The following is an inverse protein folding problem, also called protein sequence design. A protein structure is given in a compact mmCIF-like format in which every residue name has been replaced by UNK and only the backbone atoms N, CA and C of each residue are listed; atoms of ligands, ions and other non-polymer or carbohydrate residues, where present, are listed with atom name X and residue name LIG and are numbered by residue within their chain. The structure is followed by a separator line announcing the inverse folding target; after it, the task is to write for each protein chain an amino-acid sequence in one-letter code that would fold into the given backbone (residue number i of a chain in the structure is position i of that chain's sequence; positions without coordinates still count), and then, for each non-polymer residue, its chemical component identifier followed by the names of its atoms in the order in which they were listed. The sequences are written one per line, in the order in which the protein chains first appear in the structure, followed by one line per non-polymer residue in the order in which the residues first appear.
data_IF_524385713590
#
_entry.id   IF_524385713590
#
_cell.length_a   1.000
_cell.length_b   1.000
_cell.length_c   1.000
_cell.angle_alpha   90.00
_cell.angle_beta   90.00
_cell.angle_gamma   90.00
#
_symmetry.space_group_name_H-M   'P 1'
#
loop_
_entity.id
_entity.type
_entity.pdbx_description
1 polymer ?
#
# COMPACT_ATOMS: atom_id res chain seq x y z
N UNK A 1 -11.85 -0.92 -2.71
CA UNK A 1 -11.10 -0.08 -1.56
C UNK A 1 -10.88 1.96 -1.96
N UNK A 2 -11.39 2.67 -1.02
CA UNK A 2 -11.94 3.76 -1.62
C UNK A 2 -10.55 4.62 -1.02
N UNK A 3 -10.49 5.33 -2.14
CA UNK A 3 -8.50 6.11 -1.96
C UNK A 3 -9.10 7.59 -1.68
N UNK A 4 -8.58 8.30 -1.46
CA UNK A 4 -8.58 9.54 -1.10
C UNK A 4 -8.10 10.56 -2.21
N UNK A 5 -7.38 9.75 -3.24
CA UNK A 5 -7.27 10.16 -4.45
C UNK A 5 -8.05 10.49 -5.50
N UNK A 6 -8.08 12.02 -5.89
CA UNK A 6 -9.26 12.09 -7.07
C UNK A 6 -8.26 12.69 -7.99
N UNK A 7 -8.57 11.83 -9.45
CA UNK A 7 -7.59 11.73 -10.51
C UNK A 7 -8.62 12.83 -11.14
N UNK A 8 -8.05 13.59 -11.42
CA UNK A 8 -8.68 14.71 -12.68
C UNK A 8 -7.21 15.31 -13.44
N UNK A 9 -7.41 16.09 -14.60
CA UNK A 9 -7.08 16.92 -15.10
C UNK A 9 -7.82 18.45 -15.16
N UNK A 10 -8.76 18.53 -14.81
CA UNK A 10 -9.18 19.65 -14.95
C UNK A 10 -9.41 20.54 -13.48
N UNK A 11 -8.45 20.04 -12.11
CA UNK A 11 -8.39 20.98 -11.40
C UNK A 11 -6.87 20.77 -11.02
N UNK A 12 -6.34 21.88 -10.85
CA UNK A 12 -4.97 22.15 -10.42
C UNK A 12 -4.43 20.75 -9.04
N UNK A 13 -3.07 20.39 -9.47
CA UNK A 13 -3.11 19.32 -8.23
C UNK A 13 -2.80 19.78 -7.18
N UNK A 14 -2.99 19.22 -6.30
CA UNK A 14 -3.25 20.11 -4.57
C UNK A 14 -2.86 18.15 -3.31
N UNK A 15 -1.65 18.57 -2.35
CA UNK A 15 -1.64 18.20 -1.10
C UNK A 15 -3.18 18.77 0.09
N UNK A 16 -4.05 17.75 -0.44
CA UNK A 16 -4.91 18.21 0.92
C UNK A 16 -5.32 16.59 1.74
N UNK A 17 -3.72 16.03 1.90
CA UNK A 17 -3.95 14.78 2.68
C UNK A 17 -4.09 15.52 4.25
N UNK A 18 -4.65 14.52 5.36
CA UNK A 18 -4.79 13.51 5.07
C UNK A 18 -6.57 13.20 4.21
N UNK A 19 -7.52 14.41 4.27
CA UNK A 19 -8.82 14.30 3.58
C UNK A 19 -9.26 13.93 1.83
N UNK A 20 -7.83 14.88 1.59
CA UNK A 20 -7.98 14.46 -0.06
C UNK A 20 -6.83 14.57 -1.09
N UNK A 21 -6.58 13.91 -1.52
CA UNK A 21 -5.66 14.31 -3.19
C UNK A 21 -5.91 14.89 -4.24
N UNK A 22 -5.86 15.44 -4.85
CA UNK A 22 -6.32 16.06 -6.37
C UNK A 22 -4.92 15.86 -7.02
N UNK A 23 -5.21 15.29 -7.91
CA UNK A 23 -4.05 14.36 -8.49
C UNK A 23 -4.03 14.44 -10.04
N UNK A 24 -3.20 14.43 -10.99
CA UNK A 24 -3.37 14.51 -12.40
C UNK A 24 -3.97 13.03 -12.66
N UNK A 25 -3.73 12.73 -14.02
CA UNK A 25 -4.62 11.42 -14.10
C UNK A 25 -3.56 10.34 -14.89
N UNK A 26 -2.73 11.39 -15.31
CA UNK A 26 -1.17 10.69 -15.47
C UNK A 26 0.10 10.71 -14.71
N UNK A 27 0.76 10.10 -14.96
CA UNK A 27 2.24 10.50 -14.07
C UNK A 27 2.99 11.12 -15.50
N UNK A 28 3.75 12.09 -15.01
CA UNK A 28 4.87 12.57 -16.07
C UNK A 28 6.50 11.85 -15.68
N UNK A 29 7.26 12.47 -16.98
CA UNK A 29 8.69 11.77 -16.14
C UNK A 29 9.45 12.19 -15.22
N UNK A 30 9.18 13.39 -14.40
CA UNK A 30 9.68 13.51 -13.13
C UNK A 30 9.17 12.58 -12.37
N UNK A 31 8.40 11.48 -12.54
CA UNK A 31 7.57 10.92 -11.18
C UNK A 31 8.25 9.76 -10.94
N UNK A 32 9.62 9.22 -11.76
CA UNK A 32 10.29 8.56 -11.44
C UNK A 32 11.55 8.72 -10.51
N UNK A 33 11.93 10.07 -10.37
CA UNK A 33 12.55 10.27 -9.31
C UNK A 33 11.94 11.36 -8.53
N UNK A 34 11.06 12.16 -8.16
CA UNK A 34 10.86 13.26 -7.16
C UNK A 34 9.87 12.55 -6.61
N UNK A 35 9.34 11.48 -6.51
CA UNK A 35 8.29 10.88 -5.40
C UNK A 35 8.69 11.14 -4.35
N UNK A 36 7.90 11.26 -3.24
CA UNK A 36 7.52 11.78 -1.80
C UNK A 36 6.71 10.49 -0.88
N UNK A 37 7.06 9.90 0.15
CA UNK A 37 6.01 9.31 1.05
C UNK A 37 5.02 10.68 1.68
N UNK A 38 3.86 10.32 1.60
CA UNK A 38 3.01 11.74 2.22
C UNK A 38 1.95 10.65 3.77
N UNK A 39 2.77 11.16 4.59
CA UNK A 39 1.70 10.94 5.83
C UNK A 39 2.32 9.19 6.44
N UNK A 40 2.29 8.32 7.62
CA UNK A 40 2.33 7.48 8.06
C UNK A 40 1.99 6.44 7.27
N UNK A 41 2.56 5.08 7.44
CA UNK A 41 1.60 3.82 6.44
C UNK A 41 0.48 3.57 7.16
N UNK A 42 -0.55 3.38 6.28
CA UNK A 42 -2.01 3.13 7.43
C UNK A 42 -2.37 1.60 7.19
N UNK A 43 -3.31 1.14 7.67
CA UNK A 43 -3.92 0.08 7.53
C UNK A 43 -5.32 -0.25 7.05
N UNK A 44 -5.36 -0.97 6.11
CA UNK A 44 -7.24 -1.16 5.02
C UNK A 44 -6.96 -2.45 4.99
N UNK A 45 -7.81 -3.12 5.82
CA UNK A 45 -8.61 -4.77 5.82
C UNK A 45 -6.81 -5.39 6.00
N UNK A 46 -6.92 -6.01 4.98
CA UNK A 46 -4.95 -7.01 4.96
C UNK A 46 -4.25 -6.44 4.15
N UNK A 47 -4.39 -5.00 3.89
CA UNK A 47 -3.13 -4.29 3.29
C UNK A 47 -2.78 -3.09 4.17
N UNK A 48 -1.20 -2.92 4.59
CA UNK A 48 -0.43 -1.87 5.13
C UNK A 48 -0.40 -1.21 3.28
N UNK A 49 -0.32 -0.15 3.37
CA UNK A 49 -0.21 1.18 2.29
C UNK A 49 0.11 2.55 2.67
N UNK A 50 0.97 3.24 1.72
CA UNK A 50 0.74 5.00 1.81
C UNK A 50 0.57 5.63 0.39
N UNK A 51 0.14 6.63 0.80
CA UNK A 51 0.64 7.93 -0.16
C UNK A 51 1.57 8.02 -0.75
N UNK A 52 1.95 8.34 -1.82
CA UNK A 52 3.08 8.69 -2.42
C UNK A 52 3.07 9.62 -3.67
N UNK A 53 3.45 11.24 -3.35
CA UNK A 53 3.37 12.37 -4.87
C UNK A 53 4.31 12.79 -5.25
N UNK A 54 4.27 13.08 -6.61
CA UNK A 54 5.73 13.68 -7.27
C UNK A 54 5.50 14.99 -6.63
N UNK A 55 6.67 15.94 -6.27
CA UNK A 55 6.94 17.01 -5.56
C UNK A 55 6.87 18.12 -7.17
N UNK A 56 6.95 17.76 -8.28
CA UNK A 56 7.43 18.42 -8.99
C UNK A 56 5.69 18.39 -9.99
N UNK A 57 5.08 17.33 -10.27
CA UNK A 57 3.80 17.60 -11.09
C UNK A 57 2.35 17.22 -9.94
N UNK A 58 2.40 16.97 -9.24
CA UNK A 58 1.47 16.28 -8.05
C UNK A 58 0.96 14.95 -8.52
N UNK A 59 1.36 14.43 -9.07
CA UNK A 59 1.29 12.64 -9.57
C UNK A 59 0.92 12.36 -8.38
N UNK A 60 -0.16 11.60 -7.73
CA UNK A 60 -0.08 10.61 -6.44
C UNK A 60 -0.79 9.32 -6.68
N UNK A 61 -0.45 8.25 -5.99
CA UNK A 61 -0.86 7.00 -5.91
C UNK A 61 -0.25 6.76 -4.54
N UNK A 62 -1.94 5.58 -4.12
CA UNK A 62 -1.64 4.96 -2.91
C UNK A 62 -0.64 3.73 -3.62
N UNK A 63 0.35 3.28 -2.70
CA UNK A 63 1.21 1.83 -2.53
C UNK A 63 1.25 1.25 -1.74
N UNK A 64 0.93 0.09 -2.24
CA UNK A 64 1.30 -1.11 -1.23
C UNK A 64 1.90 -1.54 -0.64
N UNK A 65 2.30 -1.24 0.53
CA UNK A 65 3.34 -1.54 1.20
C UNK A 65 4.11 -3.39 1.84
N UNK A 66 2.68 -3.71 2.56
CA UNK A 66 3.12 -5.48 2.70
C UNK A 66 1.31 -5.61 2.78
N UNK A 67 0.90 -7.08 2.46
CA UNK A 67 -0.26 -7.79 3.23
C UNK A 67 -0.18 -8.09 4.44
N UNK A 68 -1.30 -7.66 5.26
CA UNK A 68 -1.07 -8.39 6.91
C UNK A 68 -1.98 -9.63 7.03
N UNK A 69 -1.34 -11.13 7.35
CA UNK A 69 -1.85 -12.23 7.12
C UNK A 69 -2.86 -12.18 8.55
N UNK A 70 -3.77 -12.66 7.32
CA UNK A 70 -5.23 -13.21 8.45
C UNK A 70 -4.56 -14.40 9.47
N UNK A 71 -4.47 -13.64 11.31
CA UNK A 71 -3.23 -14.15 12.28
C UNK A 71 -4.66 -15.70 12.48
N UNK A 72 -5.61 -16.08 12.26
CA UNK A 72 -6.29 -17.15 12.37
C UNK A 72 -5.23 -18.49 11.36
N UNK A 73 -5.62 -17.71 10.08
CA UNK A 73 -4.68 -18.56 9.13
C UNK A 73 -3.01 -18.82 9.54
N UNK A 74 -2.34 -17.79 9.78
CA UNK A 74 -0.67 -18.05 10.16
C UNK A 74 -0.93 -18.63 11.66
N UNK A 75 -2.11 -18.73 12.38
CA UNK A 75 -1.72 -19.22 13.14
C UNK A 75 -2.17 -21.01 12.97
N UNK A 76 -3.26 -21.47 12.19
CA UNK A 76 -3.21 -22.89 11.79
C UNK A 76 -1.84 -22.85 10.94
N UNK A 77 -1.59 -22.17 10.11
CA UNK A 77 -0.43 -22.55 9.11
C UNK A 77 1.27 -23.55 9.91
N UNK A 78 1.60 -22.12 11.03
CA UNK A 78 2.05 -22.58 12.42
C UNK A 78 2.07 -23.84 12.63
N UNK A 79 0.88 -24.40 13.05
CA UNK A 79 -0.01 -25.39 13.65
C UNK A 79 0.91 -26.64 12.46
N UNK A 80 0.38 -26.63 11.96
CA UNK A 80 0.35 -27.61 10.32
C UNK A 80 2.19 -27.74 10.34
N UNK A 81 2.88 -26.65 10.14
CA UNK A 81 3.90 -26.54 9.48
C UNK A 81 4.85 -27.38 11.19
N UNK A 82 4.69 -27.21 12.01
CA UNK A 82 5.65 -27.86 13.42
C UNK A 82 4.67 -29.44 13.65
N UNK A 83 3.58 -29.87 12.81
CA UNK A 83 3.26 -30.94 12.55
C UNK A 83 4.31 -32.04 11.43
N UNK A 84 4.66 -30.75 10.37
CA UNK A 84 4.54 -32.04 8.92
C UNK A 84 6.39 -32.40 9.06
N UNK A 85 6.74 -31.50 9.94
CA UNK A 85 8.82 -32.13 9.86
C UNK A 85 8.67 -33.02 11.17
N UNK A 86 7.93 -33.39 11.77
CA UNK A 86 8.33 -34.13 12.61
C UNK A 86 8.78 -35.90 12.06
N UNK A 87 9.50 -35.88 11.35
CA UNK A 87 9.68 -37.12 10.73
C UNK A 87 9.43 -38.81 11.58
N UNK A 88 7.97 -39.12 11.22
CA UNK A 88 7.80 -40.51 11.74
C UNK A 88 8.69 -41.65 10.90
N UNK A 89 9.92 -41.68 11.24
CA UNK A 89 10.99 -42.67 11.32
C UNK A 89 10.37 -43.78 11.69
N UNK A 90 9.84 -44.86 11.59
CA UNK A 90 9.32 -46.11 12.37
C UNK A 90 10.96 -46.79 12.46
N UNK A 91 11.30 -47.19 13.63
CA UNK A 91 12.18 -47.48 14.36
C UNK A 91 12.66 -49.05 13.91
#
# INVERSE_FOLDING_TARGET
MATIVEYTDQKRPRNLYPERIISPLRSGPCCFSDMEELGQPQEDSRWVFQYKRCKKCGFAVRVILREIPDAALAAELRKTLANSFVRNVPD
#
